data_IF_553804930582
#
_entry.id   IF_553804930582
#
_cell.length_a   1.000
_cell.length_b   1.000
_cell.length_c   1.000
_cell.angle_alpha   90.00
_cell.angle_beta   90.00
_cell.angle_gamma   90.00
#
_symmetry.space_group_name_H-M   'P 1'
#
loop_
_entity.id
_entity.type
_entity.pdbx_description
1 polymer ?
#
# COMPACT_ATOMS: atom_id res chain seq x y z
N UNK A 1 -16.11 3.10 -2.94
CA UNK A 1 -14.76 3.26 -2.16
C UNK A 1 -14.32 2.17 -2.91
N UNK A 2 -13.08 1.45 -3.09
CA UNK A 2 -12.07 0.49 -3.14
C UNK A 2 -11.09 0.58 -2.44
N UNK A 3 -10.89 -0.84 -1.98
CA UNK A 3 -9.44 -0.82 -0.95
C UNK A 3 -8.79 -1.61 -1.92
N UNK A 4 -7.00 -0.78 -1.83
CA UNK A 4 -6.12 -1.85 -1.92
C UNK A 4 -5.64 -2.85 -1.57
N UNK A 5 -5.30 -3.89 -1.01
CA UNK A 5 -5.09 -4.66 0.41
C UNK A 5 -3.94 -5.44 -0.12
N UNK A 6 -2.39 -5.03 0.73
CA UNK A 6 -1.33 -5.37 0.03
C UNK A 6 -0.72 -6.48 1.39
N UNK A 7 -0.37 -7.77 1.09
CA UNK A 7 0.52 -7.92 1.95
C UNK A 7 2.35 -8.27 1.36
N UNK A 8 2.78 -7.85 2.66
CA UNK A 8 4.20 -7.79 1.96
C UNK A 8 5.21 -8.92 3.41
N UNK A 9 7.04 -8.91 2.61
CA UNK A 9 7.17 -9.60 3.25
C UNK A 9 8.86 -8.35 3.57
N UNK A 10 9.21 -7.85 4.79
CA UNK A 10 10.00 -6.91 4.57
C UNK A 10 10.98 -7.56 5.50
N UNK A 11 12.10 -6.91 4.56
CA UNK A 11 13.50 -7.41 5.39
C UNK A 11 14.47 -6.54 5.99
N UNK A 12 14.03 -5.28 5.37
CA UNK A 12 14.65 -3.98 5.98
C UNK A 12 14.24 -3.71 7.89
N UNK A 13 15.49 -3.25 8.51
CA UNK A 13 15.07 -2.75 9.97
C UNK A 13 13.77 -1.60 9.93
N UNK A 14 13.07 -1.80 11.02
CA UNK A 14 11.84 -1.01 11.09
C UNK A 14 12.09 0.37 11.43
N UNK A 15 13.34 1.29 11.25
CA UNK A 15 13.66 2.27 11.19
C UNK A 15 14.10 2.63 9.91
N UNK A 16 14.51 2.57 8.84
CA UNK A 16 14.80 2.14 7.74
C UNK A 16 13.78 1.63 6.81
N UNK A 17 12.88 0.95 6.90
CA UNK A 17 10.95 0.73 6.49
C UNK A 17 10.74 2.06 6.97
N UNK A 18 10.29 2.67 7.76
CA UNK A 18 9.43 3.43 7.70
C UNK A 18 10.05 5.28 7.36
N UNK A 19 11.11 4.79 7.41
CA UNK A 19 11.53 6.07 6.90
C UNK A 19 11.89 6.19 4.94
N UNK A 20 12.09 4.56 4.72
CA UNK A 20 11.45 4.49 2.66
C UNK A 20 9.57 4.89 2.54
N UNK A 21 8.98 4.50 3.97
CA UNK A 21 7.34 4.47 3.55
C UNK A 21 7.23 6.07 3.38
N UNK A 22 7.84 6.92 4.51
CA UNK A 22 7.67 8.11 4.41
C UNK A 22 8.14 9.16 3.52
N UNK A 23 9.19 8.75 2.92
CA UNK A 23 9.95 9.38 1.73
C UNK A 23 9.70 9.28 0.41
N UNK A 24 9.56 7.63 0.10
CA UNK A 24 9.29 7.33 -1.02
C UNK A 24 7.96 6.67 -1.06
N UNK A 25 7.30 5.55 -0.38
CA UNK A 25 5.95 4.94 -1.08
C UNK A 25 4.63 6.03 -0.77
N UNK A 26 4.77 6.21 0.47
CA UNK A 26 3.41 7.22 1.11
C UNK A 26 3.31 8.75 0.17
N UNK A 27 4.18 9.24 -0.37
CA UNK A 27 4.24 10.26 -1.06
C UNK A 27 4.05 10.01 -2.27
N UNK A 28 4.37 8.93 -2.67
CA UNK A 28 3.57 8.43 -4.01
C UNK A 28 2.43 7.98 -4.59
N UNK A 29 1.78 6.87 -3.36
CA UNK A 29 0.85 6.66 -3.44
C UNK A 29 -0.09 7.60 -3.50
N UNK A 30 -0.29 8.45 -2.36
CA UNK A 30 -1.00 9.63 -1.81
C UNK A 30 -1.47 10.90 -3.12
N UNK A 31 -0.51 10.44 -3.99
CA UNK A 31 -0.47 11.57 -5.10
C UNK A 31 -1.63 10.61 -6.29
N UNK A 32 -1.69 9.68 -5.86
CA UNK A 32 -1.94 8.52 -7.34
C UNK A 32 -3.78 9.09 -7.72
N UNK A 33 -4.19 9.47 -8.62
CA UNK A 33 -5.68 9.68 -8.64
C UNK A 33 -6.59 8.59 -8.03
N UNK A 34 -7.26 9.75 -6.99
CA UNK A 34 -8.91 9.21 -6.60
C UNK A 34 -8.51 9.23 -5.08
N UNK A 35 -6.85 8.87 -4.46
CA UNK A 35 -6.57 8.59 -2.97
C UNK A 35 -7.12 9.17 -2.23
N UNK A 36 -7.84 8.47 -1.31
CA UNK A 36 -8.35 8.57 -0.43
C UNK A 36 -7.73 8.72 1.33
N UNK A 37 -7.28 7.51 1.42
CA UNK A 37 -6.69 7.11 3.18
C UNK A 37 -5.90 5.82 2.59
N UNK A 38 -4.64 5.53 3.61
CA UNK A 38 -3.72 4.51 3.30
C UNK A 38 -3.07 4.45 5.01
N UNK A 39 -3.00 3.10 5.36
CA UNK A 39 -2.36 2.83 6.22
C UNK A 39 -1.24 1.73 5.75
N UNK A 40 -0.50 1.97 6.81
CA UNK A 40 0.62 0.64 6.00
C UNK A 40 1.18 0.10 7.95
N UNK A 41 0.68 -0.97 8.08
CA UNK A 41 1.02 -1.94 8.73
C UNK A 41 2.13 -2.49 9.27
N UNK A 42 3.05 -2.65 10.49
CA UNK A 42 4.29 -3.66 10.20
C UNK A 42 3.94 -4.42 11.37
N UNK A 43 3.94 -5.94 11.28
CA UNK A 43 4.28 -6.95 12.85
C UNK A 43 5.55 -7.84 12.34
N UNK A 44 6.36 -7.76 12.90
CA UNK A 44 7.90 -8.18 12.39
C UNK A 44 8.04 -7.77 10.96
N UNK A 45 8.51 -9.04 10.39
CA UNK A 45 8.65 -8.68 8.71
C UNK A 45 7.76 -8.84 7.84
N UNK A 46 6.28 -9.16 8.52
CA UNK A 46 5.17 -8.73 7.86
C UNK A 46 4.45 -7.54 7.59
N UNK A 47 4.15 -7.30 6.26
CA UNK A 47 3.60 -5.67 6.28
C UNK A 47 2.06 -6.27 5.64
N UNK A 48 1.31 -5.36 6.18
CA UNK A 48 0.07 -5.34 5.44
C UNK A 48 -0.23 -3.58 5.56
N UNK A 49 -1.33 -3.55 4.22
CA UNK A 49 -0.82 -2.11 4.00
C UNK A 49 -2.46 -2.10 2.84
N UNK A 50 -3.34 -1.35 3.72
CA UNK A 50 -4.71 -0.89 3.10
C UNK A 50 -4.86 0.13 2.58
N UNK A 51 -4.51 0.63 1.09
CA UNK A 51 -4.77 1.79 0.63
C UNK A 51 -6.35 1.77 0.18
N UNK A 52 -7.22 3.15 0.21
CA UNK A 52 -8.46 3.54 0.04
C UNK A 52 -8.85 4.28 -1.51
N UNK A 53 -9.05 4.23 -2.60
CA UNK A 53 -9.34 5.01 -3.46
C UNK A 53 -10.76 5.07 -3.89
N UNK A 54 -11.45 6.30 -4.56
CA UNK A 54 -12.41 6.84 -4.63
C UNK A 54 -13.45 5.87 -5.72
N UNK A 55 -13.21 5.13 -6.16
CA UNK A 55 -13.30 4.04 -7.51
C UNK A 55 -12.53 3.21 -8.17
N UNK A 56 -13.02 2.02 -8.48
CA UNK A 56 -12.61 0.53 -8.35
C UNK A 56 -11.45 1.11 -9.33
N UNK A 57 -11.37 1.96 -10.44
CA UNK A 57 -10.39 1.76 -11.85
C UNK A 57 -9.33 2.50 -10.92
N UNK A 58 -9.48 3.00 -10.47
CA UNK A 58 -8.39 4.13 -9.50
C UNK A 58 -7.40 3.36 -8.51
N UNK A 59 -8.03 2.16 -8.09
CA UNK A 59 -7.86 1.22 -7.19
C UNK A 59 -7.32 -0.18 -8.14
N UNK A 60 -7.48 -0.54 -8.67
CA UNK A 60 -6.90 -1.10 -9.81
C UNK A 60 -6.04 -0.77 -10.77
N UNK A 61 -5.54 0.58 -11.28
CA UNK A 61 -4.35 1.22 -11.70
C UNK A 61 -3.18 1.03 -10.57
N UNK A 62 -3.44 1.52 -9.39
CA UNK A 62 -2.76 1.49 -8.27
C UNK A 62 -2.34 0.03 -8.15
N UNK A 63 -3.06 -0.89 -7.83
CA UNK A 63 -2.59 -2.34 -7.86
C UNK A 63 -1.75 -2.80 -8.42
N UNK A 64 -1.86 -2.88 -9.72
CA UNK A 64 -1.03 -2.96 -11.05
C UNK A 64 0.12 -2.15 -11.54
N UNK A 65 0.43 -1.09 -10.35
CA UNK A 65 2.11 -0.64 -9.86
C UNK A 65 2.50 -0.93 -8.85
N UNK A 66 1.80 -1.45 -7.95
CA UNK A 66 2.52 -1.96 -6.29
C UNK A 66 3.69 -2.55 -6.26
N UNK A 67 3.52 -3.89 -7.35
CA UNK A 67 5.04 -4.36 -7.40
C UNK A 67 6.41 -3.66 -7.71
N UNK A 68 6.07 -2.45 -8.92
CA UNK A 68 7.37 -1.38 -9.29
C UNK A 68 7.67 -0.44 -8.22
N UNK A 69 6.71 -0.17 -7.20
CA UNK A 69 6.98 0.86 -6.60
C UNK A 69 7.30 0.31 -4.83
N UNK A 70 7.53 -0.48 -4.43
CA UNK A 70 8.25 -1.29 -3.55
C UNK A 70 9.57 -1.23 -3.40
N UNK A 71 10.50 -1.05 -1.94
CA UNK A 71 11.59 -1.24 -1.82
C UNK A 71 12.22 -2.00 -2.75
N UNK A 72 13.59 -2.82 -2.80
CA UNK A 72 14.34 -3.39 -2.71
C UNK A 72 13.87 -4.43 -1.41
N UNK A 73 14.20 -4.19 -0.60
CA UNK A 73 13.83 -4.92 1.02
C UNK A 73 12.24 -5.65 1.04
N UNK A 74 11.77 -5.28 -0.23
CA UNK A 74 10.29 -5.42 0.36
C UNK A 74 9.64 -6.43 -0.70
N UNK A 75 9.46 -7.33 0.02
CA UNK A 75 8.41 -8.45 -1.51
C UNK A 75 7.16 -8.45 -1.79
N UNK A 76 6.41 -8.03 -2.88
CA UNK A 76 5.15 -8.58 -2.31
C UNK A 76 4.29 -9.52 -2.88
N UNK A 77 3.59 -10.00 -1.98
CA UNK A 77 3.74 -11.20 -1.60
C UNK A 77 1.70 -11.48 -2.39
N UNK A 78 1.20 -10.78 -2.19
CA UNK A 78 -0.35 -10.49 -2.82
C UNK A 78 -1.12 -9.48 -2.54
N UNK A 79 -2.00 -8.82 -3.72
CA UNK A 79 -2.52 -7.58 -3.50
C UNK A 79 -3.97 -8.29 -4.37
N UNK A 80 -4.49 -7.02 -3.73
CA UNK A 80 -6.39 -7.40 -3.72
C UNK A 80 -6.54 -6.36 -3.80
N UNK A 81 -8.07 -6.18 -4.87
CA UNK A 81 -8.61 -4.86 -4.57
C UNK A 81 -10.34 -5.76 -4.03
N UNK A 82 -10.79 -4.57 -2.98
CA UNK A 82 -12.14 -4.79 -2.53
C UNK A 82 -12.64 -3.64 -2.42
N UNK A 83 -14.29 -4.12 -2.32
CA UNK A 83 -15.37 -2.82 -2.02
C UNK A 83 -15.13 -2.42 -1.00
N UNK A 84 -15.40 -1.58 -0.70
CA UNK A 84 -15.04 -1.41 0.87
C UNK A 84 -16.72 -0.86 1.40
N UNK A 85 -17.51 -1.39 2.10
CA UNK A 85 -18.93 -1.47 2.45
C UNK A 85 -18.84 -1.20 3.45
N UNK A 86 -18.08 -0.28 4.57
CA UNK A 86 -18.09 0.22 5.16
C UNK A 86 -16.66 1.02 6.28
N UNK A 87 -17.15 2.38 6.67
CA UNK A 87 -15.78 2.92 7.22
C UNK A 87 -16.42 4.00 8.45
N UNK A 88 -16.13 3.88 9.22
CA UNK A 88 -16.04 4.72 10.25
C UNK A 88 -15.12 6.30 10.32
#
# INVERSE_FOLDING_TARGET
>A
MHAVVVHLTITADFDTDTRQLREQVVPAVSHAPGFVAGYWTREERSGLSVLVFESEDAANETAARIGSMAPEDVTVEDVEVREVVASA
#
